data_IF_532509097368
#
_entry.id   IF_532509097368
#
_cell.length_a   1.000
_cell.length_b   1.000
_cell.length_c   1.000
_cell.angle_alpha   90.00
_cell.angle_beta   90.00
_cell.angle_gamma   90.00
#
_symmetry.space_group_name_H-M   'P 1'
#
loop_
_entity.id
_entity.type
_entity.pdbx_description
1 polymer ?
2 non-polymer ?
3 non-polymer ?
4 water ?
#
# COMPACT_ATOMS: atom_id res chain seq x y z
N UNK A 20 16.44 7.20 -4.64
CA UNK A 20 15.23 6.82 -3.83
C UNK A 20 15.53 5.96 -2.58
N UNK A 21 16.28 6.50 -1.65
CA UNK A 21 16.73 5.71 -0.56
C UNK A 21 16.59 6.32 0.81
N UNK A 22 16.25 7.60 0.99
CA UNK A 22 15.88 8.02 2.33
C UNK A 22 14.47 8.56 2.38
N UNK A 23 13.85 8.43 3.56
CA UNK A 23 12.51 8.90 3.77
C UNK A 23 12.62 10.16 4.62
N UNK A 24 11.96 11.21 4.16
CA UNK A 24 11.84 12.45 4.88
C UNK A 24 10.39 12.74 5.22
N UNK A 25 10.17 13.61 6.19
CA UNK A 25 8.81 14.06 6.51
C UNK A 25 8.26 14.78 5.30
N UNK A 26 7.07 14.38 4.91
CA UNK A 26 6.37 14.96 3.76
C UNK A 26 6.10 16.46 3.94
N UNK A 27 5.81 16.89 5.17
CA UNK A 27 5.39 18.26 5.44
C UNK A 27 6.53 19.27 5.47
N UNK A 28 7.69 18.85 5.91
CA UNK A 28 8.78 19.79 6.17
C UNK A 28 10.14 19.36 5.67
N UNK A 29 10.33 18.08 5.37
CA UNK A 29 11.62 17.61 4.84
C UNK A 29 12.64 17.02 5.83
N UNK A 30 12.30 16.98 7.12
CA UNK A 30 13.14 16.34 8.12
C UNK A 30 13.46 14.90 7.75
N UNK A 31 14.71 14.53 7.91
CA UNK A 31 15.15 13.16 7.67
C UNK A 31 14.63 12.21 8.73
N UNK A 32 13.97 11.15 8.31
CA UNK A 32 13.35 10.22 9.25
C UNK A 32 13.90 8.76 9.19
N UNK A 33 13.95 8.16 8.01
CA UNK A 33 14.42 6.81 7.90
C UNK A 33 15.00 6.50 6.51
N UNK A 34 15.36 5.24 6.31
CA UNK A 34 16.01 4.76 5.10
C UNK A 34 15.34 3.47 4.62
N UNK A 35 15.29 3.26 3.32
CA UNK A 35 14.78 2.05 2.73
C UNK A 35 15.52 0.82 3.23
N UNK A 36 16.83 0.96 3.38
CA UNK A 36 17.69 -0.05 3.97
C UNK A 36 17.20 -0.56 5.34
N UNK A 37 16.47 0.26 6.08
CA UNK A 37 16.00 -0.08 7.43
C UNK A 37 14.58 -0.65 7.51
N UNK A 38 13.94 -0.87 6.36
CA UNK A 38 12.66 -1.53 6.34
C UNK A 38 12.75 -2.87 7.03
N UNK A 39 11.69 -3.19 7.77
CA UNK A 39 11.62 -4.39 8.59
C UNK A 39 10.37 -5.20 8.25
N UNK A 40 10.54 -6.42 7.70
CA UNK A 40 9.38 -7.29 7.50
C UNK A 40 8.81 -7.96 8.78
N UNK A 41 7.90 -7.28 9.49
CA UNK A 41 7.22 -7.88 10.67
C UNK A 41 6.13 -8.82 10.17
N UNK A 42 6.13 -10.05 10.65
CA UNK A 42 5.15 -11.04 10.21
C UNK A 42 5.22 -11.40 8.74
N UNK A 43 6.36 -11.13 8.10
CA UNK A 43 6.57 -11.49 6.69
C UNK A 43 6.43 -10.36 5.66
N UNK A 44 6.09 -9.16 6.11
CA UNK A 44 5.88 -8.03 5.21
C UNK A 44 6.18 -6.71 5.94
N UNK A 45 6.85 -5.78 5.27
CA UNK A 45 7.06 -4.45 5.86
C UNK A 45 5.79 -3.59 5.86
N UNK A 46 4.82 -3.89 4.99
CA UNK A 46 3.57 -3.11 4.90
C UNK A 46 2.45 -3.79 5.65
N UNK A 47 1.82 -3.04 6.56
CA UNK A 47 0.63 -3.43 7.30
C UNK A 47 -0.46 -2.39 7.20
N UNK A 48 -1.62 -2.77 6.71
CA UNK A 48 -2.75 -1.84 6.69
C UNK A 48 -3.60 -2.11 7.93
N UNK A 49 -3.87 -1.07 8.70
CA UNK A 49 -4.49 -1.19 10.02
C UNK A 49 -5.48 -0.06 10.26
N UNK A 50 -6.33 -0.20 11.29
CA UNK A 50 -7.27 0.85 11.73
C UNK A 50 -7.16 1.07 13.23
N UNK A 51 -7.31 2.32 13.64
CA UNK A 51 -7.44 2.69 15.07
C UNK A 51 -8.91 2.74 15.53
N UNK A 52 -9.16 2.95 16.84
CA UNK A 52 -10.57 2.93 17.30
C UNK A 52 -11.46 4.06 16.76
N UNK A 53 -10.87 5.10 16.16
CA UNK A 53 -11.61 6.14 15.47
C UNK A 53 -11.83 5.83 13.98
N UNK A 54 -11.48 4.61 13.58
CA UNK A 54 -11.77 4.11 12.26
C UNK A 54 -10.84 4.68 11.21
N UNK A 55 -9.77 5.34 11.61
CA UNK A 55 -8.80 5.87 10.66
C UNK A 55 -7.94 4.72 10.20
N UNK A 56 -7.85 4.60 8.88
CA UNK A 56 -7.06 3.57 8.25
C UNK A 56 -5.71 4.18 7.96
N UNK A 57 -4.66 3.44 8.29
CA UNK A 57 -3.29 3.81 8.02
C UNK A 57 -2.64 2.68 7.29
N UNK A 58 -1.83 3.04 6.32
CA UNK A 58 -0.92 2.08 5.73
C UNK A 58 0.46 2.26 6.35
N UNK A 59 0.87 1.29 7.17
CA UNK A 59 2.05 1.38 7.99
C UNK A 59 3.21 0.61 7.35
N UNK A 60 4.36 1.27 7.27
CA UNK A 60 5.60 0.62 6.88
C UNK A 60 6.44 0.49 8.15
N UNK A 61 6.96 -0.71 8.38
CA UNK A 61 7.79 -0.97 9.55
C UNK A 61 9.27 -0.78 9.27
N UNK A 62 9.93 -0.03 10.15
CA UNK A 62 11.34 0.28 10.07
C UNK A 62 12.01 -0.15 11.36
N UNK A 63 13.20 -0.73 11.26
CA UNK A 63 13.90 -1.14 12.46
C UNK A 63 14.41 0.09 13.19
N UNK A 64 14.65 1.17 12.46
CA UNK A 64 15.30 2.33 13.01
C UNK A 64 14.72 3.59 12.38
N UNK A 65 14.72 4.67 13.14
CA UNK A 65 14.36 5.98 12.63
C UNK A 65 15.01 7.07 13.43
N UNK A 66 14.93 8.27 12.89
CA UNK A 66 15.53 9.45 13.53
C UNK A 66 14.64 10.66 13.23
N UNK A 67 14.91 11.78 13.90
CA UNK A 67 14.22 13.01 13.68
C UNK A 67 12.79 13.06 14.15
N UNK A 68 12.39 12.07 14.93
CA UNK A 68 11.04 12.02 15.52
C UNK A 68 11.08 12.56 16.96
N UNK A 69 9.90 12.74 17.52
CA UNK A 69 9.77 13.08 18.93
C UNK A 69 8.67 12.17 19.44
N UNK A 70 9.01 11.32 20.41
CA UNK A 70 8.08 10.31 20.93
C UNK A 70 7.35 10.87 22.13
N UNK A 71 6.03 10.78 22.13
CA UNK A 71 5.21 11.52 23.07
C UNK A 71 4.53 10.63 24.08
N UNK A 72 4.62 11.01 25.33
CA UNK A 72 3.94 10.32 26.43
C UNK A 72 4.69 9.06 26.82
N UNK A 73 4.01 8.25 27.61
CA UNK A 73 4.55 6.98 28.04
C UNK A 73 3.89 5.88 27.19
N UNK A 74 4.59 4.74 27.03
CA UNK A 74 4.02 3.69 26.18
C UNK A 74 2.68 3.11 26.67
N UNK A 75 1.86 2.65 25.74
CA UNK A 75 0.56 2.05 26.06
C UNK A 75 0.43 0.75 25.26
N UNK A 76 -0.19 -0.25 25.86
CA UNK A 76 -0.46 -1.51 25.18
C UNK A 76 -1.86 -1.57 24.59
N UNK A 77 -2.70 -0.58 24.93
CA UNK A 77 -4.10 -0.53 24.49
C UNK A 77 -4.22 -0.56 22.96
N UNK A 78 -4.93 -1.56 22.47
CA UNK A 78 -5.26 -1.69 21.05
C UNK A 78 -4.02 -1.83 20.16
N UNK A 79 -2.91 -2.33 20.68
CA UNK A 79 -1.70 -2.44 19.87
C UNK A 79 -1.94 -3.32 18.67
N UNK A 80 -1.51 -2.85 17.49
CA UNK A 80 -1.61 -3.64 16.28
C UNK A 80 -0.63 -4.79 16.25
N UNK A 81 0.38 -4.76 17.11
CA UNK A 81 1.43 -5.78 17.05
C UNK A 81 1.54 -6.44 18.39
N UNK A 82 1.31 -7.75 18.40
CA UNK A 82 1.17 -8.50 19.65
C UNK A 82 2.43 -8.41 20.48
N UNK A 83 2.25 -8.10 21.76
CA UNK A 83 3.34 -8.01 22.71
C UNK A 83 4.08 -6.70 22.74
N UNK A 84 3.67 -5.72 21.92
CA UNK A 84 4.33 -4.43 21.87
C UNK A 84 3.43 -3.33 22.44
N UNK A 85 4.07 -2.38 23.12
CA UNK A 85 3.46 -1.14 23.55
C UNK A 85 3.86 0.00 22.63
N UNK A 86 3.01 1.00 22.48
CA UNK A 86 3.24 2.04 21.52
C UNK A 86 3.33 3.42 22.16
N UNK A 87 4.12 4.28 21.53
CA UNK A 87 4.10 5.72 21.83
C UNK A 87 3.95 6.41 20.48
N UNK A 88 3.18 7.48 20.46
CA UNK A 88 2.99 8.29 19.29
C UNK A 88 4.34 8.91 18.87
N UNK A 89 4.64 8.86 17.57
CA UNK A 89 5.85 9.47 17.02
C UNK A 89 5.47 10.64 16.13
N UNK A 90 5.88 11.82 16.55
CA UNK A 90 5.71 13.01 15.75
C UNK A 90 7.02 13.36 15.07
N UNK A 91 6.91 14.07 13.95
CA UNK A 91 8.07 14.69 13.38
C UNK A 91 8.60 15.66 14.43
N UNK A 92 9.89 15.55 14.74
CA UNK A 92 10.56 16.43 15.68
C UNK A 92 10.69 17.85 15.24
N UNK A 93 10.62 18.05 13.92
CA UNK A 93 10.65 19.38 13.36
C UNK A 93 9.26 20.04 13.32
N UNK A 94 8.29 19.44 12.59
CA UNK A 94 7.04 20.15 12.34
C UNK A 94 5.85 19.69 13.19
N UNK A 95 6.02 18.62 13.95
CA UNK A 95 4.92 18.13 14.75
C UNK A 95 3.93 17.21 14.02
N UNK A 96 4.10 17.02 12.72
CA UNK A 96 3.22 16.16 11.98
C UNK A 96 3.27 14.74 12.58
N UNK A 97 2.11 14.09 12.67
CA UNK A 97 2.05 12.73 13.18
C UNK A 97 2.53 11.74 12.12
N UNK A 98 3.65 11.09 12.35
CA UNK A 98 4.26 10.21 11.34
C UNK A 98 4.07 8.74 11.61
N UNK A 99 3.75 8.37 12.85
CA UNK A 99 3.57 6.97 13.21
C UNK A 99 3.69 6.69 14.72
N UNK A 100 4.34 5.58 15.03
CA UNK A 100 4.40 5.09 16.41
C UNK A 100 5.72 4.43 16.60
N UNK A 101 6.27 4.52 17.81
CA UNK A 101 7.36 3.67 18.22
C UNK A 101 6.79 2.51 19.01
N UNK A 102 7.29 1.31 18.72
CA UNK A 102 6.88 0.12 19.44
C UNK A 102 8.05 -0.39 20.27
N UNK A 103 7.78 -0.77 21.51
CA UNK A 103 8.77 -1.36 22.39
C UNK A 103 8.16 -2.45 23.25
N UNK A 104 9.00 -3.10 24.04
CA UNK A 104 8.53 -4.03 25.06
C UNK A 104 8.22 -5.41 24.58
N UNK A 105 8.58 -5.72 23.33
CA UNK A 105 8.31 -7.02 22.74
C UNK A 105 9.58 -7.83 22.63
N UNK A 106 9.64 -8.71 21.63
CA UNK A 106 10.77 -9.59 21.44
C UNK A 106 10.99 -9.81 19.96
N UNK A 107 12.26 -9.88 19.54
CA UNK A 107 12.64 -10.18 18.16
C UNK A 107 11.83 -9.37 17.11
N UNK A 108 12.06 -8.05 17.04
CA UNK A 108 12.97 -7.22 17.85
C UNK A 108 12.24 -6.65 19.04
N UNK A 109 13.00 -6.22 20.04
CA UNK A 109 12.41 -5.56 21.19
C UNK A 109 11.70 -4.29 20.78
N UNK A 110 12.28 -3.54 19.86
CA UNK A 110 11.69 -2.29 19.40
C UNK A 110 11.73 -2.13 17.90
N UNK A 111 10.81 -1.34 17.35
CA UNK A 111 10.82 -0.89 15.96
C UNK A 111 9.85 0.28 15.77
N UNK A 112 9.83 0.87 14.56
CA UNK A 112 8.91 1.96 14.23
C UNK A 112 7.93 1.54 13.19
N UNK A 113 6.71 2.00 13.34
CA UNK A 113 5.70 1.80 12.31
C UNK A 113 5.32 3.18 11.82
N UNK A 114 5.67 3.51 10.60
CA UNK A 114 5.48 4.87 10.08
C UNK A 114 4.45 4.84 9.00
N UNK A 115 3.66 5.90 8.93
CA UNK A 115 2.60 6.01 7.95
C UNK A 115 3.13 6.42 6.58
N UNK A 116 3.03 5.53 5.61
CA UNK A 116 3.75 5.67 4.35
C UNK A 116 3.47 6.96 3.58
N UNK A 117 2.24 7.41 3.59
CA UNK A 117 1.86 8.59 2.79
C UNK A 117 2.22 9.93 3.49
N UNK A 118 2.82 9.83 4.68
CA UNK A 118 3.27 11.00 5.44
C UNK A 118 4.76 11.19 5.28
N UNK A 119 5.36 10.36 4.44
CA UNK A 119 6.77 10.42 4.17
C UNK A 119 7.00 10.64 2.70
N UNK A 120 8.20 11.15 2.37
CA UNK A 120 8.60 11.36 0.97
C UNK A 120 9.92 10.68 0.74
N UNK A 121 10.03 9.90 -0.33
CA UNK A 121 11.22 9.10 -0.56
C UNK A 121 12.06 9.84 -1.57
N UNK A 122 13.38 9.82 -1.38
CA UNK A 122 14.26 10.47 -2.35
C UNK A 122 15.73 10.12 -2.18
N UNK A 123 16.58 10.75 -2.99
CA UNK A 123 18.04 10.54 -2.91
C UNK A 123 18.70 10.90 -1.57
N UNK A 124 19.76 10.15 -1.21
CA UNK A 124 20.54 10.37 0.01
C UNK A 124 21.18 11.76 0.08
N UNK B 21 -13.21 5.80 -15.82
CA UNK B 21 -12.66 7.18 -15.81
C UNK B 21 -11.25 7.42 -16.47
N UNK B 22 -10.99 8.69 -16.72
CA UNK B 22 -9.77 9.13 -17.37
C UNK B 22 -9.14 10.32 -16.66
N UNK B 23 -7.84 10.49 -16.85
CA UNK B 23 -7.10 11.62 -16.30
C UNK B 23 -6.76 12.58 -17.41
N UNK B 24 -7.12 13.84 -17.21
CA UNK B 24 -6.86 14.88 -18.18
C UNK B 24 -5.89 15.89 -17.60
N UNK B 25 -5.22 16.65 -18.48
CA UNK B 25 -4.40 17.75 -18.01
C UNK B 25 -5.28 18.76 -17.29
N UNK B 26 -4.87 19.14 -16.10
CA UNK B 26 -5.62 20.10 -15.32
C UNK B 26 -5.72 21.48 -15.99
N UNK B 27 -4.67 21.88 -16.71
CA UNK B 27 -4.59 23.22 -17.28
C UNK B 27 -5.38 23.40 -18.60
N UNK B 28 -5.46 22.37 -19.42
CA UNK B 28 -6.10 22.49 -20.74
C UNK B 28 -7.07 21.40 -21.09
N UNK B 29 -7.12 20.33 -20.31
CA UNK B 29 -8.14 19.30 -20.52
C UNK B 29 -7.78 18.20 -21.49
N UNK B 30 -6.56 18.24 -22.02
CA UNK B 30 -6.10 17.17 -22.85
C UNK B 30 -6.17 15.82 -22.13
N UNK B 31 -6.68 14.78 -22.81
CA UNK B 31 -6.67 13.41 -22.31
C UNK B 31 -5.24 12.83 -22.22
N UNK B 32 -4.88 12.35 -21.02
CA UNK B 32 -3.52 11.87 -20.75
C UNK B 32 -3.47 10.41 -20.41
N UNK B 33 -4.29 9.96 -19.48
CA UNK B 33 -4.23 8.57 -19.07
C UNK B 33 -5.55 8.07 -18.58
N UNK B 34 -5.56 6.82 -18.14
CA UNK B 34 -6.76 6.15 -17.68
C UNK B 34 -6.51 5.49 -16.34
N UNK B 35 -7.54 5.46 -15.49
CA UNK B 35 -7.51 4.72 -14.21
C UNK B 35 -7.16 3.24 -14.43
N UNK B 36 -7.69 2.66 -15.50
CA UNK B 36 -7.39 1.28 -15.94
C UNK B 36 -5.92 1.00 -16.07
N UNK B 37 -5.14 2.03 -16.35
CA UNK B 37 -3.70 1.90 -16.57
C UNK B 37 -2.84 2.17 -15.34
N UNK B 38 -3.45 2.41 -14.17
CA UNK B 38 -2.68 2.57 -12.95
C UNK B 38 -1.83 1.35 -12.72
N UNK B 39 -0.61 1.59 -12.25
CA UNK B 39 0.40 0.60 -12.09
C UNK B 39 0.99 0.65 -10.66
N UNK B 40 0.80 -0.41 -9.85
CA UNK B 40 1.40 -0.45 -8.51
C UNK B 40 2.90 -0.84 -8.52
N UNK B 41 3.78 0.13 -8.71
CA UNK B 41 5.22 -0.13 -8.68
C UNK B 41 5.65 -0.22 -7.23
N UNK B 42 6.35 -1.27 -6.86
CA UNK B 42 6.75 -1.48 -5.48
C UNK B 42 5.58 -1.69 -4.52
N UNK B 43 4.40 -2.04 -5.03
CA UNK B 43 3.25 -2.31 -4.15
C UNK B 43 2.22 -1.19 -4.03
N UNK B 44 2.45 -0.05 -4.67
CA UNK B 44 1.52 1.08 -4.59
C UNK B 44 1.61 1.91 -5.88
N UNK B 45 0.47 2.39 -6.37
CA UNK B 45 0.51 3.34 -7.50
C UNK B 45 0.88 4.76 -7.09
N UNK B 46 0.75 5.10 -5.80
CA UNK B 46 1.14 6.44 -5.31
C UNK B 46 2.49 6.40 -4.69
N UNK B 47 3.36 7.26 -5.14
CA UNK B 47 4.65 7.48 -4.55
C UNK B 47 4.87 8.97 -4.21
N UNK B 48 5.12 9.30 -2.94
CA UNK B 48 5.54 10.65 -2.57
C UNK B 48 7.05 10.72 -2.55
N UNK B 49 7.64 11.63 -3.30
CA UNK B 49 9.07 11.64 -3.54
C UNK B 49 9.59 13.05 -3.48
N UNK B 50 10.90 13.16 -3.40
CA UNK B 50 11.59 14.44 -3.44
C UNK B 50 12.81 14.34 -4.41
N UNK B 51 13.01 15.40 -5.20
CA UNK B 51 14.17 15.49 -6.11
C UNK B 51 15.36 16.07 -5.35
N UNK B 52 16.57 16.13 -5.96
CA UNK B 52 17.72 16.59 -5.23
C UNK B 52 17.67 18.08 -4.85
N UNK B 53 16.77 18.85 -5.45
CA UNK B 53 16.55 20.24 -5.05
C UNK B 53 15.53 20.34 -3.88
N UNK B 54 15.05 19.19 -3.38
CA UNK B 54 14.13 19.18 -2.24
C UNK B 54 12.70 19.54 -2.57
N UNK B 55 12.34 19.52 -3.85
CA UNK B 55 10.94 19.71 -4.24
C UNK B 55 10.22 18.38 -4.08
N UNK B 56 9.08 18.44 -3.42
CA UNK B 56 8.27 17.27 -3.13
C UNK B 56 7.17 17.18 -4.16
N UNK B 57 6.98 15.98 -4.71
CA UNK B 57 5.92 15.64 -5.66
C UNK B 57 5.14 14.43 -5.18
N UNK B 58 3.85 14.39 -5.44
CA UNK B 58 3.06 13.17 -5.27
C UNK B 58 2.79 12.54 -6.64
N UNK B 59 3.44 11.41 -6.89
CA UNK B 59 3.42 10.74 -8.19
C UNK B 59 2.47 9.55 -8.23
N UNK B 60 1.66 9.46 -9.29
CA UNK B 60 0.86 8.27 -9.58
C UNK B 60 1.46 7.58 -10.81
N UNK B 61 1.64 6.26 -10.73
CA UNK B 61 2.29 5.50 -11.79
C UNK B 61 1.26 4.91 -12.70
N UNK B 62 1.49 5.12 -14.01
CA UNK B 62 0.61 4.58 -15.07
C UNK B 62 1.44 3.80 -16.07
N UNK B 63 0.92 2.69 -16.55
CA UNK B 63 1.65 1.85 -17.42
C UNK B 63 1.75 2.50 -18.80
N UNK B 64 0.78 3.33 -19.13
CA UNK B 64 0.75 4.04 -20.41
C UNK B 64 0.17 5.44 -20.27
N UNK B 65 0.42 6.27 -21.28
CA UNK B 65 -0.15 7.59 -21.39
C UNK B 65 -0.16 8.09 -22.82
N UNK B 66 -0.86 9.19 -23.04
CA UNK B 66 -0.93 9.82 -24.33
C UNK B 66 -1.00 11.33 -24.15
N UNK B 67 -0.79 12.06 -25.24
CA UNK B 67 -0.91 13.49 -25.23
C UNK B 67 0.25 14.26 -24.63
N UNK B 68 1.31 13.57 -24.26
CA UNK B 68 2.49 14.19 -23.62
C UNK B 68 3.56 14.48 -24.67
N UNK B 69 4.58 15.23 -24.24
CA UNK B 69 5.75 15.46 -25.05
C UNK B 69 6.91 15.24 -24.11
N UNK B 70 7.76 14.28 -24.44
CA UNK B 70 8.90 13.91 -23.62
C UNK B 70 10.12 14.69 -24.08
N UNK B 71 10.83 15.28 -23.14
CA UNK B 71 11.88 16.26 -23.43
C UNK B 71 13.24 15.77 -22.99
N UNK B 72 14.23 15.93 -23.84
CA UNK B 72 15.60 15.59 -23.51
C UNK B 72 15.89 14.12 -23.68
N UNK B 73 17.11 13.71 -23.35
CA UNK B 73 17.49 12.31 -23.44
C UNK B 73 17.41 11.70 -22.05
N UNK B 74 17.17 10.38 -21.97
CA UNK B 74 16.92 9.82 -20.65
C UNK B 74 18.12 9.93 -19.74
N UNK B 75 17.87 9.99 -18.44
CA UNK B 75 18.95 10.03 -17.46
C UNK B 75 18.66 8.99 -16.40
N UNK B 76 19.71 8.38 -15.87
CA UNK B 76 19.59 7.47 -14.74
C UNK B 76 19.86 8.16 -13.42
N UNK B 77 20.40 9.38 -13.49
CA UNK B 77 20.73 10.17 -12.31
C UNK B 77 19.52 10.37 -11.38
N UNK B 78 19.70 9.93 -10.13
CA UNK B 78 18.70 10.15 -9.07
C UNK B 78 17.33 9.55 -9.34
N UNK B 79 17.25 8.52 -10.15
CA UNK B 79 15.94 7.96 -10.51
C UNK B 79 15.23 7.49 -9.26
N UNK B 80 13.96 7.81 -9.14
CA UNK B 80 13.15 7.32 -8.02
C UNK B 80 12.83 5.82 -8.14
N UNK B 81 13.02 5.23 -9.31
CA UNK B 81 12.72 3.82 -9.52
C UNK B 81 13.97 3.10 -10.06
N UNK B 82 14.51 2.20 -9.25
CA UNK B 82 15.78 1.55 -9.51
C UNK B 82 15.70 0.78 -10.83
N UNK B 83 16.73 0.94 -11.66
CA UNK B 83 16.82 0.27 -12.95
C UNK B 83 16.08 0.96 -14.07
N UNK B 84 15.55 2.16 -13.82
CA UNK B 84 14.88 2.96 -14.85
C UNK B 84 15.54 4.33 -15.03
N UNK B 85 15.59 4.77 -16.28
CA UNK B 85 16.05 6.10 -16.66
C UNK B 85 14.81 6.97 -16.88
N UNK B 86 14.92 8.27 -16.66
CA UNK B 86 13.75 9.18 -16.76
C UNK B 86 13.93 10.28 -17.79
N UNK B 87 12.82 10.72 -18.36
CA UNK B 87 12.78 11.95 -19.15
C UNK B 87 11.57 12.78 -18.68
N UNK B 88 11.66 14.10 -18.70
CA UNK B 88 10.57 14.99 -18.34
C UNK B 88 9.38 14.86 -19.32
N UNK B 89 8.16 14.80 -18.78
CA UNK B 89 6.95 14.73 -19.58
C UNK B 89 6.10 16.00 -19.44
N UNK B 90 5.92 16.72 -20.53
CA UNK B 90 5.07 17.87 -20.57
C UNK B 90 3.78 17.52 -21.26
N UNK B 91 2.72 18.25 -20.95
CA UNK B 91 1.49 18.19 -21.76
C UNK B 91 1.88 18.66 -23.17
N UNK B 92 1.58 17.85 -24.17
CA UNK B 92 1.87 18.20 -25.55
C UNK B 92 1.06 19.38 -26.06
N UNK B 93 -0.10 19.60 -25.43
CA UNK B 93 -1.02 20.65 -25.83
C UNK B 93 -0.63 21.98 -25.20
N UNK B 94 -0.53 22.03 -23.87
CA UNK B 94 -0.26 23.34 -23.20
C UNK B 94 1.16 23.55 -22.60
N UNK B 95 2.01 22.54 -22.58
CA UNK B 95 3.36 22.67 -21.99
C UNK B 95 3.46 22.45 -20.46
N UNK B 96 2.32 22.24 -19.79
CA UNK B 96 2.33 22.05 -18.33
C UNK B 96 3.11 20.79 -17.97
N UNK B 97 3.92 20.87 -16.92
CA UNK B 97 4.78 19.77 -16.51
C UNK B 97 3.95 18.75 -15.76
N UNK B 98 3.73 17.58 -16.38
CA UNK B 98 2.83 16.61 -15.83
C UNK B 98 3.51 15.43 -15.16
N UNK B 99 4.80 15.22 -15.42
CA UNK B 99 5.54 14.14 -14.78
C UNK B 99 6.82 13.72 -15.50
N UNK B 100 7.03 12.39 -15.53
CA UNK B 100 8.21 11.80 -16.10
C UNK B 100 7.88 10.49 -16.79
N UNK B 101 8.59 10.17 -17.85
CA UNK B 101 8.56 8.84 -18.45
C UNK B 101 9.75 8.06 -17.98
N UNK B 102 9.54 6.79 -17.65
CA UNK B 102 10.59 5.87 -17.23
C UNK B 102 10.74 4.73 -18.26
N UNK B 103 11.99 4.41 -18.59
CA UNK B 103 12.31 3.36 -19.55
C UNK B 103 13.57 2.62 -19.15
N UNK B 104 13.87 1.57 -19.90
CA UNK B 104 15.15 0.87 -19.80
C UNK B 104 15.20 -0.26 -18.79
N UNK B 105 14.06 -0.59 -18.21
CA UNK B 105 13.99 -1.60 -17.15
C UNK B 105 13.40 -2.88 -17.69
N UNK B 106 12.73 -3.64 -16.81
CA UNK B 106 12.05 -4.88 -17.18
C UNK B 106 10.78 -5.01 -16.36
N UNK B 107 9.74 -5.57 -16.97
CA UNK B 107 8.47 -5.87 -16.30
C UNK B 107 7.96 -4.74 -15.38
N UNK B 108 7.49 -3.65 -15.99
CA UNK B 108 7.48 -3.36 -17.43
C UNK B 108 8.75 -2.62 -17.87
N UNK B 109 9.02 -2.64 -19.17
CA UNK B 109 10.16 -1.91 -19.72
C UNK B 109 9.99 -0.44 -19.49
N UNK B 110 8.76 0.06 -19.66
CA UNK B 110 8.49 1.47 -19.53
C UNK B 110 7.19 1.72 -18.77
N UNK B 111 7.13 2.90 -18.14
CA UNK B 111 5.91 3.39 -17.51
C UNK B 111 6.02 4.91 -17.26
N UNK B 112 4.92 5.52 -16.84
CA UNK B 112 4.88 6.93 -16.52
C UNK B 112 4.63 7.18 -15.04
N UNK B 113 5.26 8.21 -14.49
CA UNK B 113 4.99 8.70 -13.12
C UNK B 113 4.48 10.13 -13.24
N UNK B 114 3.18 10.32 -13.04
CA UNK B 114 2.53 11.59 -13.33
C UNK B 114 2.12 12.24 -12.02
N UNK B 115 2.24 13.56 -11.96
CA UNK B 115 1.97 14.31 -10.77
C UNK B 115 0.47 14.43 -10.58
N UNK B 116 -0.03 13.82 -9.53
CA UNK B 116 -1.47 13.74 -9.36
C UNK B 116 -2.23 15.06 -9.36
N UNK B 117 -1.67 16.08 -8.73
CA UNK B 117 -2.36 17.36 -8.60
C UNK B 117 -2.39 18.20 -9.87
N UNK B 118 -1.71 17.72 -10.90
CA UNK B 118 -1.65 18.38 -12.20
C UNK B 118 -2.58 17.73 -13.20
N UNK B 119 -3.32 16.73 -12.73
CA UNK B 119 -4.30 16.03 -13.53
C UNK B 119 -5.69 16.24 -12.90
N UNK B 120 -6.73 16.04 -13.70
CA UNK B 120 -8.09 16.10 -13.27
C UNK B 120 -8.73 14.78 -13.69
N UNK B 121 -9.38 14.08 -12.77
CA UNK B 121 -9.97 12.78 -13.07
C UNK B 121 -11.43 13.00 -13.36
N UNK B 122 -11.95 12.27 -14.32
CA UNK B 122 -13.36 12.41 -14.68
C UNK B 122 -13.87 11.32 -15.60
N UNK B 123 -15.16 11.38 -15.94
CA UNK B 123 -15.78 10.37 -16.81
C UNK B 123 -15.11 10.34 -18.18
N UNK B 124 -15.00 9.16 -18.77
CA UNK B 124 -14.39 8.99 -20.09
C UNK B 124 -15.01 9.91 -21.16
N UNK C 19 -6.67 -5.04 19.78
CA UNK C 19 -6.00 -4.11 18.83
C UNK C 19 -6.13 -4.52 17.38
N UNK C 20 -6.17 -5.83 17.15
CA UNK C 20 -6.40 -6.42 15.84
C UNK C 20 -7.41 -7.60 15.94
N UNK C 21 -8.69 -7.30 16.22
CA UNK C 21 -9.70 -8.35 16.37
C UNK C 21 -10.89 -8.26 15.38
N UNK C 22 -10.97 -7.19 14.57
CA UNK C 22 -11.93 -7.07 13.47
C UNK C 22 -11.16 -6.90 12.18
N UNK C 23 -11.61 -7.56 11.12
CA UNK C 23 -10.94 -7.49 9.84
C UNK C 23 -11.83 -6.74 8.86
N UNK C 24 -11.28 -5.70 8.23
CA UNK C 24 -12.01 -4.88 7.29
C UNK C 24 -11.34 -4.94 5.93
N UNK C 25 -12.08 -4.58 4.88
CA UNK C 25 -11.47 -4.39 3.58
C UNK C 25 -10.39 -3.29 3.60
N UNK C 26 -9.21 -3.63 3.08
CA UNK C 26 -8.07 -2.68 2.99
C UNK C 26 -8.34 -1.45 2.13
N UNK C 27 -9.12 -1.61 1.06
CA UNK C 27 -9.37 -0.53 0.10
C UNK C 27 -10.42 0.47 0.56
N UNK C 28 -11.42 0.00 1.27
CA UNK C 28 -12.55 0.86 1.58
C UNK C 28 -13.04 0.80 3.03
N UNK C 29 -12.63 -0.19 3.82
CA UNK C 29 -13.01 -0.26 5.24
C UNK C 29 -14.25 -1.06 5.63
N UNK C 30 -14.90 -1.66 4.63
CA UNK C 30 -16.05 -2.52 4.90
C UNK C 30 -15.67 -3.60 5.90
N UNK C 31 -16.51 -3.77 6.92
CA UNK C 31 -16.36 -4.87 7.88
C UNK C 31 -16.62 -6.23 7.22
N UNK C 32 -15.66 -7.13 7.39
CA UNK C 32 -15.69 -8.42 6.76
C UNK C 32 -15.77 -9.58 7.75
N UNK C 33 -14.89 -9.60 8.74
CA UNK C 33 -14.90 -10.70 9.69
C UNK C 33 -14.33 -10.29 11.04
N UNK C 34 -14.22 -11.27 11.95
CA UNK C 34 -13.63 -11.03 13.29
C UNK C 34 -12.78 -12.18 13.74
N UNK C 35 -11.88 -11.84 14.64
CA UNK C 35 -10.90 -12.76 15.20
C UNK C 35 -11.57 -13.95 15.91
N UNK C 36 -12.68 -13.69 16.60
CA UNK C 36 -13.54 -14.72 17.20
C UNK C 36 -13.99 -15.81 16.23
N UNK C 37 -14.06 -15.49 14.93
CA UNK C 37 -14.51 -16.44 13.92
C UNK C 37 -13.38 -17.16 13.19
N UNK C 38 -12.12 -16.95 13.60
CA UNK C 38 -11.02 -17.72 13.03
C UNK C 38 -11.28 -19.20 13.22
N UNK C 39 -10.94 -20.00 12.23
CA UNK C 39 -11.32 -21.42 12.34
C UNK C 39 -10.73 -22.11 13.61
N UNK C 46 -2.60 -18.15 10.26
CA UNK C 46 -2.63 -17.84 8.83
C UNK C 46 -1.84 -18.88 7.99
N UNK C 47 -2.50 -19.44 6.98
CA UNK C 47 -1.98 -20.54 6.15
C UNK C 47 -1.23 -19.85 5.05
N UNK C 48 0.05 -20.15 4.90
CA UNK C 48 0.83 -19.58 3.81
C UNK C 48 0.80 -20.56 2.65
N UNK C 49 0.37 -20.09 1.49
CA UNK C 49 0.12 -20.94 0.33
C UNK C 49 0.59 -20.25 -0.92
N UNK C 50 0.67 -21.00 -1.99
CA UNK C 50 1.12 -20.47 -3.26
C UNK C 50 0.11 -20.81 -4.36
N UNK C 51 -0.22 -19.82 -5.19
CA UNK C 51 -1.11 -20.06 -6.32
C UNK C 51 -0.26 -20.74 -7.39
N UNK C 52 -0.87 -21.18 -8.51
CA UNK C 52 -0.07 -21.93 -9.48
C UNK C 52 1.02 -21.10 -10.18
N UNK C 53 0.96 -19.77 -10.04
CA UNK C 53 2.04 -18.89 -10.55
C UNK C 53 3.16 -18.67 -9.50
N UNK C 54 3.07 -19.34 -8.36
CA UNK C 54 4.09 -19.24 -7.32
C UNK C 54 4.03 -17.96 -6.49
N UNK C 55 2.93 -17.22 -6.58
CA UNK C 55 2.76 -16.04 -5.76
C UNK C 55 2.29 -16.49 -4.38
N UNK C 56 2.96 -15.97 -3.36
CA UNK C 56 2.60 -16.25 -1.97
C UNK C 56 1.34 -15.46 -1.60
N UNK C 57 0.45 -16.13 -0.87
CA UNK C 57 -0.59 -15.47 -0.09
C UNK C 57 -0.50 -15.99 1.34
N UNK C 58 -0.73 -15.11 2.30
CA UNK C 58 -0.99 -15.55 3.67
C UNK C 58 -2.49 -15.49 3.89
N UNK C 59 -3.11 -16.64 4.00
CA UNK C 59 -4.56 -16.75 4.06
C UNK C 59 -5.01 -16.92 5.49
N UNK C 60 -6.05 -16.17 5.87
CA UNK C 60 -6.70 -16.38 7.17
C UNK C 60 -8.01 -17.12 6.90
N UNK C 61 -8.28 -18.19 7.65
CA UNK C 61 -9.52 -18.96 7.51
C UNK C 61 -10.54 -18.61 8.60
N UNK C 62 -11.74 -18.24 8.17
CA UNK C 62 -12.82 -17.77 9.06
C UNK C 62 -14.02 -18.68 8.84
N UNK C 63 -14.74 -18.99 9.91
CA UNK C 63 -15.96 -19.80 9.82
C UNK C 63 -17.16 -18.96 9.29
N UNK C 64 -17.10 -17.65 9.50
CA UNK C 64 -18.14 -16.73 9.02
C UNK C 64 -17.56 -15.42 8.54
N UNK C 65 -18.29 -14.78 7.63
CA UNK C 65 -17.91 -13.47 7.15
C UNK C 65 -19.15 -12.73 6.68
N UNK C 66 -18.96 -11.45 6.43
CA UNK C 66 -20.03 -10.59 5.96
C UNK C 66 -19.46 -9.56 5.04
N UNK C 67 -20.34 -8.88 4.34
CA UNK C 67 -19.95 -7.76 3.50
C UNK C 67 -19.29 -8.13 2.19
N UNK C 68 -19.27 -9.42 1.85
CA UNK C 68 -18.69 -9.90 0.62
C UNK C 68 -19.76 -10.11 -0.43
N UNK C 69 -19.31 -10.40 -1.64
CA UNK C 69 -20.19 -10.81 -2.71
C UNK C 69 -19.49 -11.97 -3.41
N UNK C 70 -20.14 -13.14 -3.43
CA UNK C 70 -19.54 -14.36 -3.97
C UNK C 70 -19.92 -14.52 -5.45
N UNK C 71 -18.92 -14.75 -6.30
CA UNK C 71 -19.12 -14.66 -7.74
C UNK C 71 -18.93 -16.00 -8.43
N UNK C 72 -19.81 -16.33 -9.37
CA UNK C 72 -19.62 -17.50 -10.21
C UNK C 72 -19.98 -18.81 -9.54
N UNK C 73 -19.64 -19.91 -10.22
CA UNK C 73 -19.93 -21.23 -9.71
C UNK C 73 -18.66 -21.82 -9.10
N UNK C 74 -18.83 -22.77 -8.15
CA UNK C 74 -17.64 -23.23 -7.44
C UNK C 74 -16.69 -24.01 -8.34
N UNK C 75 -15.40 -23.98 -8.02
CA UNK C 75 -14.39 -24.72 -8.77
C UNK C 75 -13.48 -25.47 -7.80
N UNK C 76 -13.05 -26.67 -8.20
CA UNK C 76 -12.11 -27.45 -7.41
C UNK C 76 -10.67 -27.26 -7.88
N UNK C 77 -10.48 -26.57 -9.01
CA UNK C 77 -9.15 -26.27 -9.61
C UNK C 77 -8.19 -25.64 -8.62
N UNK C 78 -7.07 -26.34 -8.36
CA UNK C 78 -6.00 -25.81 -7.52
C UNK C 78 -6.43 -25.45 -6.07
N UNK C 79 -7.48 -26.09 -5.56
CA UNK C 79 -7.95 -25.77 -4.20
C UNK C 79 -6.85 -26.05 -3.20
N UNK C 80 -6.57 -25.10 -2.32
CA UNK C 80 -5.58 -25.31 -1.27
C UNK C 80 -6.06 -26.25 -0.16
N UNK C 81 -7.36 -26.52 -0.10
CA UNK C 81 -7.93 -27.28 1.00
C UNK C 81 -8.66 -28.51 0.48
N UNK C 82 -8.16 -29.70 0.89
CA UNK C 82 -8.62 -30.99 0.35
C UNK C 82 -10.10 -31.15 0.61
N UNK C 83 -10.84 -31.52 -0.43
CA UNK C 83 -12.26 -31.74 -0.35
C UNK C 83 -13.11 -30.48 -0.48
N UNK C 84 -12.50 -29.32 -0.75
CA UNK C 84 -13.29 -28.09 -0.89
C UNK C 84 -13.20 -27.48 -2.29
N UNK C 85 -14.33 -26.94 -2.75
CA UNK C 85 -14.42 -26.14 -3.98
C UNK C 85 -14.49 -24.66 -3.59
N UNK C 86 -14.04 -23.77 -4.46
CA UNK C 86 -13.99 -22.35 -4.14
C UNK C 86 -14.80 -21.45 -5.10
N UNK C 87 -15.31 -20.35 -4.56
CA UNK C 87 -15.90 -19.26 -5.34
C UNK C 87 -15.23 -17.98 -4.90
N UNK C 88 -15.01 -17.09 -5.86
CA UNK C 88 -14.32 -15.83 -5.61
C UNK C 88 -15.17 -14.94 -4.71
N UNK C 89 -14.54 -14.33 -3.71
CA UNK C 89 -15.23 -13.46 -2.78
C UNK C 89 -14.69 -12.03 -2.98
N UNK C 90 -15.56 -11.14 -3.44
CA UNK C 90 -15.21 -9.75 -3.57
C UNK C 90 -15.78 -8.98 -2.38
N UNK C 91 -15.17 -7.82 -2.07
CA UNK C 91 -15.78 -6.86 -1.18
C UNK C 91 -17.09 -6.35 -1.80
N UNK C 92 -18.19 -6.45 -1.05
CA UNK C 92 -19.50 -5.99 -1.50
C UNK C 92 -19.58 -4.46 -1.67
N UNK C 93 -18.71 -3.72 -0.98
CA UNK C 93 -18.68 -2.26 -1.09
C UNK C 93 -17.85 -1.73 -2.25
N UNK C 94 -16.59 -2.14 -2.35
CA UNK C 94 -15.72 -1.60 -3.42
C UNK C 94 -15.41 -2.55 -4.57
N UNK C 95 -15.75 -3.83 -4.49
CA UNK C 95 -15.37 -4.81 -5.54
C UNK C 95 -13.94 -5.42 -5.44
N UNK C 96 -13.15 -5.01 -4.47
CA UNK C 96 -11.79 -5.55 -4.30
C UNK C 96 -11.82 -7.07 -4.02
N UNK C 97 -10.88 -7.82 -4.61
CA UNK C 97 -10.84 -9.25 -4.43
C UNK C 97 -10.22 -9.59 -3.05
N UNK C 98 -11.03 -10.15 -2.16
CA UNK C 98 -10.58 -10.42 -0.79
C UNK C 98 -10.24 -11.86 -0.49
N UNK C 99 -10.71 -12.79 -1.31
CA UNK C 99 -10.46 -14.19 -1.02
C UNK C 99 -11.46 -15.08 -1.71
N UNK C 100 -11.82 -16.16 -1.00
CA UNK C 100 -12.64 -17.21 -1.56
C UNK C 100 -13.57 -17.78 -0.51
N UNK C 101 -14.73 -18.20 -0.95
CA UNK C 101 -15.61 -19.00 -0.10
C UNK C 101 -15.38 -20.46 -0.49
N UNK C 102 -15.23 -21.32 0.53
CA UNK C 102 -15.02 -22.72 0.32
C UNK C 102 -16.26 -23.50 0.79
N UNK C 103 -16.65 -24.48 -0.02
CA UNK C 103 -17.79 -25.33 0.29
C UNK C 103 -17.56 -26.78 -0.18
N UNK C 104 -18.51 -27.64 0.16
CA UNK C 104 -18.54 -29.01 -0.37
C UNK C 104 -17.76 -30.04 0.43
N UNK C 105 -17.20 -29.63 1.57
CA UNK C 105 -16.38 -30.51 2.40
C UNK C 105 -17.13 -30.98 3.64
N UNK C 106 -16.38 -31.26 4.71
CA UNK C 106 -16.92 -31.75 5.97
C UNK C 106 -16.11 -31.20 7.13
N UNK C 107 -16.79 -30.88 8.23
CA UNK C 107 -16.14 -30.39 9.48
C UNK C 107 -15.07 -29.30 9.23
N UNK C 108 -15.50 -28.07 8.84
CA UNK C 108 -16.87 -27.65 8.50
C UNK C 108 -17.20 -27.84 7.01
N UNK C 109 -18.49 -27.87 6.69
CA UNK C 109 -18.91 -27.98 5.29
C UNK C 109 -18.41 -26.76 4.49
N UNK C 110 -18.47 -25.58 5.11
CA UNK C 110 -18.08 -24.35 4.44
C UNK C 110 -17.26 -23.44 5.36
N UNK C 111 -16.41 -22.61 4.75
CA UNK C 111 -15.67 -21.56 5.45
C UNK C 111 -15.15 -20.52 4.44
N UNK C 112 -14.58 -19.43 4.96
CA UNK C 112 -13.93 -18.41 4.12
C UNK C 112 -12.41 -18.41 4.29
N UNK C 113 -11.68 -18.25 3.19
CA UNK C 113 -10.22 -18.08 3.20
C UNK C 113 -9.94 -16.71 2.62
N UNK C 114 -9.50 -15.80 3.46
CA UNK C 114 -9.37 -14.41 3.06
C UNK C 114 -7.89 -14.00 3.06
N UNK C 115 -7.54 -13.17 2.08
CA UNK C 115 -6.16 -12.76 1.85
C UNK C 115 -5.71 -11.70 2.84
N UNK C 116 -4.75 -12.02 3.70
CA UNK C 116 -4.35 -11.12 4.80
C UNK C 116 -4.03 -9.71 4.36
N UNK C 117 -3.21 -9.58 3.31
CA UNK C 117 -2.70 -8.28 2.83
C UNK C 117 -3.71 -7.57 1.94
N UNK C 118 -4.95 -8.08 1.92
CA UNK C 118 -6.08 -7.34 1.40
C UNK C 118 -7.06 -6.88 2.52
N UNK C 119 -6.73 -7.19 3.77
CA UNK C 119 -7.53 -6.82 4.92
C UNK C 119 -6.74 -5.88 5.79
N UNK C 120 -7.45 -5.14 6.61
CA UNK C 120 -6.84 -4.31 7.62
C UNK C 120 -7.41 -4.74 8.96
N UNK C 121 -6.56 -4.96 9.94
CA UNK C 121 -7.03 -5.48 11.22
C UNK C 121 -7.14 -4.31 12.19
N UNK C 122 -8.14 -4.32 13.04
CA UNK C 122 -8.27 -3.32 14.11
C UNK C 122 -9.18 -3.75 15.26
N UNK C 123 -9.36 -2.87 16.27
CA UNK C 123 -10.18 -3.15 17.46
C UNK C 123 -11.67 -3.39 17.23
N UNK C 124 -12.29 -3.99 18.25
CA UNK C 124 -13.68 -4.44 18.22
C UNK C 124 -14.73 -3.33 17.96
X LIG D 1 7.92 17.33 9.55
X LIG E 1 -0.90 0.00 17.55
X LIG E 1 -1.65 0.98 17.57
X LIG E 1 -2.94 0.78 17.61
X LIG E 1 -1.15 2.41 17.50
X LIG E 1 -2.17 3.41 18.08
X LIG E 1 -3.59 3.14 17.62
X LIG E 1 -3.91 1.68 17.55
X LIG E 1 -5.06 1.29 17.43
X LIG F 1 -2.35 20.65 -21.02
X LIG G 1 12.92 10.03 -11.08
X LIG G 1 13.28 11.18 -10.95
X LIG G 1 14.08 11.55 -9.95
X LIG G 1 12.79 12.23 -11.93
X LIG G 1 13.52 13.57 -11.87
X LIG G 1 13.85 14.00 -10.45
X LIG G 1 14.41 12.82 -9.64
X LIG G 1 15.15 13.08 -8.70
X LIG H 1 -13.83 -2.74 -0.10
X LIG I 1 -7.72 -22.26 -3.32
X LIG I 1 -7.30 -21.57 -4.23
X LIG I 1 -6.12 -21.83 -4.84
X LIG I 1 -8.12 -20.39 -4.69
X LIG I 1 -7.68 -19.90 -6.06
X LIG I 1 -6.17 -19.71 -6.09
X LIG I 1 -5.50 -21.02 -5.73
X LIG I 1 -4.44 -21.29 -6.25
#
# INVERSE_FOLDING_TARGET
>A
AMPLDAGGQNSTQMVLAPGASIFRCRQCGQTISRRDWLLPMGGDHEHVVFNPAGMIFRVWCFSLAQGLRLIGAPSGEFSWFKGYDWTIALCGQCGSHLGWHYEGGSQPQTFFGLIKDRLAEGPAD
>B
AMPLDAGGQNSTQMVLAPGASIFRCRQCGQTISRRDWLLPMGGDHEHVVFNPAGMIFRVWCFSLAQGLRLIGAPSGEFSWFKGYDWTIALCGQCGSHLGWHYEGGSQPQTFFGLIKDRLAEGPAD
>C
AMPLDAGGQNSTQMVLAPGASIFRCRQCGQTISRRDWLLPMGGDHEHVVFNPAGMIFRVWCFSLAQGLRLIGAPSGEFSWFKGYDWTIALCGQCGSHLGWHYEGGSQPQTFFGLIKDRLAEGPAD
>D hetero
1 ZN ZN
>E hetero
1 9UZ O05 C04 N03 C06 C07 C08 C02 O01
>F hetero
1 ZN ZN
>G hetero
1 9UZ O05 C04 N03 C06 C07 C08 C02 O01
>H hetero
1 ZN ZN
>I hetero
1 9UZ O05 C04 N03 C06 C07 C08 C02 O01
#
